data_IF_174948408068
#
_entry.id   IF_174948408068
#
_cell.length_a   1.000
_cell.length_b   1.000
_cell.length_c   1.000
_cell.angle_alpha   90.00
_cell.angle_beta   90.00
_cell.angle_gamma   90.00
#
_symmetry.space_group_name_H-M   'P 1'
#
loop_
_entity.id
_entity.type
_entity.pdbx_description
1 polymer ?
#
# COMPACT_ATOMS: atom_id res chain seq x y z
N UNK A 1 -16.56 14.23 -23.11
CA UNK A 1 -15.53 13.63 -21.87
C UNK A 1 -15.86 11.90 -22.42
N UNK A 2 -14.86 10.99 -22.45
CA UNK A 2 -15.44 9.60 -22.42
C UNK A 2 -14.88 9.51 -21.11
N UNK A 3 -16.48 8.57 -20.16
CA UNK A 3 -16.27 8.47 -19.06
C UNK A 3 -15.64 7.46 -18.47
N UNK A 4 -14.89 7.76 -17.42
CA UNK A 4 -13.52 7.05 -16.88
C UNK A 4 -13.90 5.89 -16.21
N UNK A 5 -14.92 5.55 -15.99
CA UNK A 5 -15.91 4.32 -15.17
C UNK A 5 -16.77 4.18 -16.00
N UNK A 6 -17.40 2.77 -16.03
CA UNK A 6 -18.54 1.99 -15.94
C UNK A 6 -19.59 1.36 -14.67
N UNK A 7 -20.39 0.74 -14.77
CA UNK A 7 -21.15 0.03 -13.89
C UNK A 7 -21.52 -0.95 -14.38
N UNK A 8 -21.62 -2.38 -13.76
CA UNK A 8 -22.14 -3.49 -14.64
C UNK A 8 -22.70 -4.37 -13.97
N UNK A 9 -23.79 -5.25 -13.64
CA UNK A 9 -24.28 -5.90 -12.89
C UNK A 9 -22.75 -7.55 -13.04
N UNK A 10 -22.10 -7.40 -14.23
CA UNK A 10 -21.47 -8.61 -14.68
C UNK A 10 -20.17 -9.08 -13.16
N UNK A 11 -20.03 -7.87 -12.31
CA UNK A 11 -19.48 -7.99 -11.19
C UNK A 11 -20.12 -9.16 -9.95
N UNK A 12 -21.30 -9.25 -10.04
CA UNK A 12 -22.18 -10.06 -9.35
C UNK A 12 -21.32 -11.83 -9.36
N UNK A 13 -21.07 -12.40 -10.78
CA UNK A 13 -20.15 -13.24 -11.24
C UNK A 13 -19.38 -13.75 -10.78
N UNK A 14 -18.19 -12.24 -10.02
CA UNK A 14 -17.13 -12.76 -9.69
C UNK A 14 -16.83 -12.51 -8.58
N UNK A 15 -18.12 -12.43 -7.90
CA UNK A 15 -18.11 -12.36 -6.23
C UNK A 15 -17.20 -14.09 -5.78
N UNK A 16 -16.46 -14.06 -4.62
CA UNK A 16 -15.50 -15.27 -3.60
C UNK A 16 -16.83 -15.52 -2.78
N UNK A 17 -17.71 -16.46 -3.26
CA UNK A 17 -18.68 -16.58 -2.20
C UNK A 17 -18.20 -17.97 -0.95
N UNK A 18 -17.09 -18.52 -1.73
CA UNK A 18 -16.42 -19.58 -0.87
C UNK A 18 -15.47 -18.94 0.02
N UNK A 19 -15.12 -17.76 -0.35
CA UNK A 19 -14.55 -16.87 0.82
C UNK A 19 -14.99 -16.13 1.99
N UNK A 20 -16.21 -15.53 1.24
CA UNK A 20 -16.88 -14.43 2.22
C UNK A 20 -17.80 -14.79 3.18
N UNK A 21 -18.40 -16.11 3.16
CA UNK A 21 -18.71 -16.95 4.11
C UNK A 21 -18.43 -17.35 5.13
N UNK A 22 -16.84 -17.52 5.26
CA UNK A 22 -15.97 -17.88 6.03
C UNK A 22 -15.49 -17.16 6.95
N UNK A 23 -15.40 -15.54 5.96
CA UNK A 23 -14.71 -14.55 6.87
C UNK A 23 -15.45 -14.27 8.60
N UNK A 24 -14.82 -14.18 9.04
CA UNK A 24 -15.24 -13.35 10.86
C UNK A 24 -15.93 -12.19 9.88
N UNK A 25 -17.24 -11.66 11.18
CA UNK A 25 -17.83 -10.55 11.02
C UNK A 25 -17.76 -9.79 12.15
N UNK A 26 -16.54 -8.81 11.84
CA UNK A 26 -16.24 -8.17 13.01
C UNK A 26 -16.81 -6.64 13.15
N UNK A 27 -16.74 -6.03 14.27
CA UNK A 27 -17.29 -4.62 14.65
C UNK A 27 -16.44 -4.12 14.36
N UNK A 28 -16.25 -2.40 13.39
CA UNK A 28 -15.50 -1.17 13.01
C UNK A 28 -14.77 -1.74 11.66
N UNK A 29 -15.63 -2.23 10.60
CA UNK A 29 -15.38 -2.69 9.40
C UNK A 29 -14.82 -3.92 8.93
N UNK A 30 -15.70 -4.37 7.86
CA UNK A 30 -15.63 -5.30 7.06
C UNK A 30 -14.63 -5.54 6.23
N UNK A 31 -13.04 -5.54 6.89
CA UNK A 31 -12.40 -5.43 6.15
C UNK A 31 -11.76 -6.36 4.88
N UNK A 32 -11.67 -7.14 5.48
CA UNK A 32 -11.75 -8.92 4.90
C UNK A 32 -12.80 -8.93 3.85
N UNK A 33 -13.68 -8.93 4.21
CA UNK A 33 -15.28 -9.14 3.06
C UNK A 33 -14.80 -7.70 1.79
N UNK A 34 -14.38 -6.68 2.34
CA UNK A 34 -14.15 -5.79 1.03
C UNK A 34 -12.74 -6.24 0.50
N UNK A 35 -11.93 -6.34 1.18
CA UNK A 35 -10.48 -7.10 0.08
C UNK A 35 -10.81 -8.37 -0.41
N UNK A 36 -11.83 -9.36 -0.52
CA UNK A 36 -12.00 -10.38 -0.25
C UNK A 36 -13.22 -11.18 -1.35
N UNK A 37 -13.23 -9.46 -1.88
CA UNK A 37 -14.97 -9.50 -2.53
C UNK A 37 -14.64 -10.67 -3.77
N UNK A 38 -14.10 -10.09 -4.63
CA UNK A 38 -13.86 -10.80 -5.71
C UNK A 38 -12.94 -11.63 -5.73
N UNK A 39 -13.14 -12.96 -6.86
CA UNK A 39 -12.48 -13.87 -6.65
C UNK A 39 -11.09 -13.91 -7.55
N UNK A 40 -9.83 -14.07 -6.84
CA UNK A 40 -8.75 -13.68 -7.50
C UNK A 40 -8.23 -12.97 -7.78
N UNK A 41 -9.29 -11.04 -7.17
CA UNK A 41 -8.21 -10.22 -7.67
C UNK A 41 -7.32 -9.88 -6.61
N UNK A 42 -6.48 -9.01 -7.00
CA UNK A 42 -5.15 -8.10 -6.25
C UNK A 42 -6.08 -7.31 -5.59
N UNK A 43 -5.46 -7.26 -4.59
CA UNK A 43 -5.60 -5.85 -3.86
C UNK A 43 -4.61 -4.71 -4.39
N UNK A 44 -5.25 -3.94 -4.96
CA UNK A 44 -4.10 -2.35 -5.01
C UNK A 44 -4.24 -1.96 -3.65
N UNK A 45 -5.10 -1.23 -3.57
CA UNK A 45 -5.40 -0.43 -1.89
C UNK A 45 -6.63 -0.56 -1.28
N UNK A 46 -6.37 -0.24 0.14
CA UNK A 46 -7.69 -0.26 0.82
C UNK A 46 -7.36 0.55 2.20
N UNK A 47 -8.43 1.14 2.16
CA UNK A 47 -8.29 2.17 3.14
C UNK A 47 -9.74 2.05 3.73
N UNK A 48 -9.44 1.97 5.45
CA UNK A 48 -10.36 2.07 6.59
C UNK A 48 -10.60 3.70 7.60
N UNK A 49 -11.17 3.69 7.33
CA UNK A 49 -11.03 5.13 8.60
C UNK A 49 -10.78 5.00 9.64
N UNK A 50 -11.00 4.00 10.44
CA UNK A 50 -10.17 3.72 11.51
C UNK A 50 -10.81 4.19 12.89
N UNK A 51 -11.75 4.32 12.85
CA UNK A 51 -12.83 5.32 13.79
C UNK A 51 -13.99 4.50 13.86
N UNK A 52 -14.65 5.23 15.00
CA UNK A 52 -15.86 4.35 15.67
C UNK A 52 -16.94 3.78 14.78
N UNK A 53 -17.41 4.68 13.71
CA UNK A 53 -18.08 4.58 12.54
C UNK A 53 -17.41 5.36 11.28
N UNK A 54 -18.02 4.85 10.59
CA UNK A 54 -16.81 5.42 9.03
C UNK A 54 -16.86 5.17 7.50
N UNK A 55 -15.94 5.03 6.88
CA UNK A 55 -15.87 4.98 5.33
C UNK A 55 -14.74 3.69 5.52
N UNK A 56 -15.25 3.06 4.60
CA UNK A 56 -14.02 1.60 3.90
C UNK A 56 -14.14 1.64 2.37
N UNK A 57 -13.15 1.82 2.07
CA UNK A 57 -12.72 1.51 0.34
C UNK A 57 -11.84 0.77 -0.25
N UNK A 58 -12.36 0.49 -1.30
CA UNK A 58 -10.96 -0.61 -1.83
C UNK A 58 -10.91 -0.57 -3.34
N UNK A 59 -9.40 -0.90 -3.60
CA UNK A 59 -9.39 -0.65 -5.11
C UNK A 59 -8.57 -1.90 -5.32
N UNK A 60 -9.01 -3.57 -6.11
CA UNK A 60 -8.87 -4.09 -6.86
C UNK A 60 -8.44 -4.31 -8.28
N UNK A 61 -7.39 -5.18 -8.47
CA UNK A 61 -7.24 -5.73 -10.21
C UNK A 61 -8.10 -7.01 -10.13
N UNK A 62 -8.91 -6.78 -11.37
CA UNK A 62 -9.82 -8.16 -11.61
C UNK A 62 -8.21 -8.94 -12.20
N UNK A 63 -8.63 -10.41 -12.36
CA UNK A 63 -7.68 -11.40 -13.29
C UNK A 63 -7.93 -10.72 -14.56
N UNK A 64 -8.72 -10.37 -15.60
CA UNK A 64 -9.02 -10.30 -16.50
C UNK A 64 -7.97 -8.54 -17.24
N UNK A 65 -7.50 -7.88 -15.78
CA UNK A 65 -6.47 -6.61 -15.77
C UNK A 65 -7.53 -5.82 -15.99
N UNK A 66 -8.14 -5.57 -15.86
CA UNK A 66 -9.46 -4.65 -15.03
C UNK A 66 -9.43 -4.19 -13.85
N UNK A 67 -9.70 -3.04 -13.33
CA UNK A 67 -10.05 -2.21 -12.05
C UNK A 67 -11.52 -2.07 -11.23
N UNK A 68 -11.18 -2.18 -10.45
CA UNK A 68 -12.55 -1.77 -9.75
C UNK A 68 -12.16 -1.22 -8.21
N UNK A 69 -13.18 -0.25 -8.21
CA UNK A 69 -13.46 0.37 -7.17
C UNK A 69 -14.25 0.66 -6.57
N UNK A 70 -14.49 0.27 -4.70
CA UNK A 70 -15.94 0.43 -4.09
C UNK A 70 -15.37 1.11 -3.30
N UNK A 71 -16.60 1.58 -2.22
CA UNK A 71 -16.55 1.79 -0.49
C UNK A 71 -18.00 1.32 -0.49
N UNK A 72 -17.85 1.47 0.95
CA UNK A 72 -18.54 1.27 1.94
C UNK A 72 -19.23 1.75 3.14
N UNK A 73 -20.04 1.97 3.92
CA UNK A 73 -20.09 2.51 5.40
C UNK A 73 -20.09 1.73 6.74
N UNK A 74 -19.32 1.66 7.86
CA UNK A 74 -19.85 1.03 8.68
C UNK A 74 -20.23 1.38 10.20
N UNK A 75 -21.11 1.48 10.79
CA UNK A 75 -21.39 2.12 11.77
C UNK A 75 -20.39 1.65 13.37
N UNK A 76 -20.64 1.75 14.81
CA UNK A 76 -20.05 1.77 15.62
C UNK A 76 -20.47 0.80 16.80
N UNK A 77 -21.61 0.03 16.15
CA UNK A 77 -22.28 -1.32 17.16
C UNK A 77 -23.22 -2.15 16.38
N UNK A 78 -23.46 -3.27 16.76
CA UNK A 78 -24.14 -4.30 15.80
C UNK A 78 -25.52 -4.02 15.42
N UNK A 79 -26.13 -2.64 16.10
CA UNK A 79 -27.15 -1.93 15.47
C UNK A 79 -27.29 -0.72 14.76
N UNK A 80 -25.40 -0.45 14.37
CA UNK A 80 -25.18 0.70 13.49
C UNK A 80 -24.69 -0.03 12.10
N UNK A 81 -23.99 -1.39 12.44
CA UNK A 81 -23.18 -1.63 11.52
C UNK A 81 -24.03 -3.18 10.97
N UNK A 82 -24.34 -3.14 9.89
CA UNK A 82 -25.71 -4.19 8.78
C UNK A 82 -24.40 -5.38 8.87
N UNK A 83 -22.87 -5.58 8.62
CA UNK A 83 -22.38 -6.81 8.58
C UNK A 83 -22.11 -7.55 9.71
N UNK A 84 -22.18 -7.12 11.11
CA UNK A 84 -22.47 -7.41 12.45
C UNK A 84 -23.24 -8.40 12.27
N UNK A 85 -23.33 -9.96 13.28
CA UNK A 85 -24.34 -10.40 13.36
C UNK A 85 -25.43 -10.63 12.38
N UNK A 86 -25.03 -10.27 10.39
CA UNK A 86 -25.60 -10.52 9.61
C UNK A 86 -25.63 -12.17 9.84
N UNK A 87 -26.97 -12.58 8.80
CA UNK A 87 -26.83 -13.96 8.30
C UNK A 87 -26.47 -13.60 7.14
N UNK A 88 -26.39 -14.86 6.90
CA UNK A 88 -25.88 -15.58 5.16
C UNK A 88 -27.15 -14.72 4.21
N UNK A 89 -27.90 -14.88 3.93
CA UNK A 89 -29.04 -13.97 3.47
C UNK A 89 -28.57 -12.81 3.19
N UNK A 90 -28.20 -12.00 4.96
CA UNK A 90 -27.39 -9.92 4.50
C UNK A 90 -26.59 -10.26 3.96
N UNK A 91 -25.56 -11.17 4.40
CA UNK A 91 -24.19 -11.08 3.66
C UNK A 91 -24.47 -11.06 2.12
N UNK A 92 -24.91 -11.80 1.52
CA UNK A 92 -25.08 -11.79 0.32
C UNK A 92 -25.77 -10.98 -0.15
N UNK A 93 -27.09 -10.72 0.17
CA UNK A 93 -27.49 -8.75 -0.09
C UNK A 93 -26.68 -8.13 -0.27
N UNK A 94 -25.60 -7.86 1.03
CA UNK A 94 -24.53 -6.50 0.98
C UNK A 94 -23.44 -6.78 0.10
N UNK A 95 -23.11 -7.98 -0.41
CA UNK A 95 -21.97 -8.29 -1.42
C UNK A 95 -22.52 -7.71 -2.75
N UNK A 96 -23.80 -8.61 -3.18
CA UNK A 96 -24.27 -7.79 -4.19
C UNK A 96 -24.65 -6.24 -4.27
N UNK A 97 -24.80 -5.45 -3.39
CA UNK A 97 -25.01 -4.11 -3.38
C UNK A 97 -23.99 -3.57 -3.49
N UNK A 98 -22.73 -4.07 -3.05
CA UNK A 98 -21.30 -3.91 -3.09
C UNK A 98 -21.02 -3.99 -4.69
N UNK A 99 -20.87 -5.04 -5.03
CA UNK A 99 -20.51 -5.43 -6.56
C UNK A 99 -21.47 -4.52 -7.39
N UNK A 100 -22.99 -4.20 -7.65
CA UNK A 100 -23.67 -2.78 -8.01
C UNK A 100 -23.72 -1.48 -8.18
N UNK A 101 -22.64 -1.27 -7.14
CA UNK A 101 -22.13 -0.29 -6.93
C UNK A 101 -20.76 0.16 -7.26
N UNK A 102 -20.24 -0.63 -7.32
CA UNK A 102 -18.96 -0.77 -7.86
C UNK A 102 -18.57 -0.20 -9.23
N UNK A 103 -17.38 0.76 -9.16
CA UNK A 103 -16.71 1.23 -10.75
C UNK A 103 -15.81 0.65 -11.19
N UNK A 104 -16.17 0.14 -12.52
CA UNK A 104 -14.88 -0.88 -13.30
C UNK A 104 -14.09 0.60 -14.44
N UNK A 105 -12.93 0.11 -14.07
CA UNK A 105 -12.22 1.06 -14.88
C UNK A 105 -10.92 0.19 -15.86
N UNK A 106 -10.96 0.95 -16.88
CA UNK A 106 -9.72 0.43 -17.68
C UNK A 106 -8.18 -0.21 -17.29
N UNK A 107 -8.08 1.21 -16.67
CA UNK A 107 -6.36 0.62 -16.15
C UNK A 107 -6.56 2.01 -14.72
N UNK A 108 -5.45 1.87 -13.95
CA UNK A 108 -5.01 2.18 -12.75
C UNK A 108 -4.84 3.55 -12.96
N UNK A 109 -4.40 4.45 -14.20
CA UNK A 109 -4.53 5.64 -14.44
C UNK A 109 -5.94 6.18 -14.32
N UNK A 110 -7.14 5.38 -14.70
CA UNK A 110 -8.16 6.07 -14.55
C UNK A 110 -8.95 5.83 -13.35
N UNK A 111 -8.37 5.10 -12.76
CA UNK A 111 -9.49 4.91 -11.07
C UNK A 111 -8.44 6.75 -10.71
N UNK A 112 -7.30 6.69 -10.33
CA UNK A 112 -6.25 7.91 -10.00
C UNK A 112 -6.93 9.32 -10.28
N UNK A 113 -7.12 9.12 -12.16
CA UNK A 113 -8.06 10.26 -12.20
C UNK A 113 -9.24 10.60 -11.87
N UNK A 114 -10.17 9.36 -11.54
CA UNK A 114 -11.48 9.27 -10.80
C UNK A 114 -11.76 10.10 -9.30
N UNK A 115 -10.41 9.04 -8.84
CA UNK A 115 -10.32 9.47 -7.32
C UNK A 115 -9.80 11.01 -7.15
N UNK A 116 -9.39 11.91 -8.10
CA UNK A 116 -8.51 13.38 -8.06
C UNK A 116 -9.30 13.96 -8.61
N UNK A 117 -10.54 13.55 -8.62
CA UNK A 117 -12.07 14.91 -8.84
C UNK A 117 -12.30 15.44 -7.63
N UNK A 118 -12.60 17.08 -7.89
CA UNK A 118 -13.15 17.88 -6.78
C UNK A 118 -14.30 17.38 -6.40
N UNK A 119 -15.63 16.95 -7.44
CA UNK A 119 -16.81 16.47 -6.59
C UNK A 119 -16.92 14.99 -7.49
N UNK A 120 -18.12 14.37 -6.94
CA UNK A 120 -18.60 13.17 -7.22
C UNK A 120 -19.97 13.71 -7.77
N UNK A 121 -20.17 12.93 -8.97
CA UNK A 121 -21.97 13.05 -9.26
C UNK A 121 -22.49 11.38 -8.72
N UNK A 122 -22.14 10.83 -7.20
CA UNK A 122 -23.02 10.19 -6.69
C UNK A 122 -22.80 10.70 -5.30
N UNK A 123 -24.01 10.04 -4.77
CA UNK A 123 -23.75 10.08 -3.14
C UNK A 123 -22.63 8.63 -2.43
N UNK A 124 -22.00 8.11 -3.32
CA UNK A 124 -21.45 6.68 -2.34
C UNK A 124 -19.94 7.48 -2.98
N UNK A 125 -19.26 8.30 -3.46
CA UNK A 125 -17.75 9.03 -2.94
C UNK A 125 -18.22 10.52 -2.36
N UNK A 126 -17.36 10.28 -1.55
CA UNK A 126 -16.78 11.76 -0.60
C UNK A 126 -15.69 12.03 -1.33
N UNK A 127 -15.22 13.18 -0.91
CA UNK A 127 -13.46 13.94 -1.49
C UNK A 127 -12.63 13.25 -0.19
N UNK A 128 -13.03 13.09 0.48
CA UNK A 128 -12.03 12.57 1.67
C UNK A 128 -11.93 11.01 1.34
N UNK A 129 -12.75 9.95 2.02
CA UNK A 129 -12.38 8.81 1.24
C UNK A 129 -11.92 8.45 0.16
N UNK A 130 -12.40 9.21 -1.14
CA UNK A 130 -11.69 9.40 -2.43
C UNK A 130 -10.16 9.55 -2.54
N UNK A 131 -9.23 10.39 -1.61
CA UNK A 131 -8.31 10.94 -1.26
C UNK A 131 -7.69 10.04 -0.77
N UNK A 132 -8.30 10.00 0.50
CA UNK A 132 -7.13 8.21 1.60
C UNK A 132 -7.11 7.23 0.70
N UNK A 133 -8.24 7.11 -0.21
CA UNK A 133 -8.18 5.86 -1.12
C UNK A 133 -6.94 5.99 -2.22
N UNK A 134 -7.00 7.19 -2.87
CA UNK A 134 -5.84 7.67 -4.08
C UNK A 134 -4.33 7.66 -3.06
N UNK A 135 -4.26 8.34 -1.67
CA UNK A 135 -2.75 8.05 -1.01
C UNK A 135 -2.54 6.89 -1.10
N UNK A 136 -3.42 5.55 -0.85
CA UNK A 136 -3.05 4.40 -0.56
C UNK A 136 -2.97 4.06 -1.89
N UNK A 137 -3.27 4.27 -2.72
CA UNK A 137 -2.41 3.53 -4.41
C UNK A 137 -1.31 4.34 -5.04
N UNK A 138 -0.98 5.33 -3.81
CA UNK A 138 0.38 5.78 -4.16
C UNK A 138 1.19 5.14 -3.48
N UNK A 139 0.82 4.73 -2.21
CA UNK A 139 1.78 3.58 -1.81
C UNK A 139 1.91 2.59 -2.27
N UNK A 140 1.04 1.67 -2.69
CA UNK A 140 1.08 0.54 -3.37
C UNK A 140 2.12 1.01 -4.66
N UNK A 141 2.55 1.51 -5.19
CA UNK A 141 2.69 2.39 -6.56
C UNK A 141 4.57 2.27 -6.19
N UNK A 142 4.28 3.38 -4.63
CA UNK A 142 5.79 3.86 -4.33
C UNK A 142 6.83 2.53 -4.05
N UNK A 143 6.05 1.25 -3.26
CA UNK A 143 6.65 0.15 -3.26
C UNK A 143 6.79 -0.77 -4.07
N UNK A 144 5.93 -0.77 -5.40
CA UNK A 144 6.35 -1.41 -6.69
C UNK A 144 7.34 -0.63 -7.36
N UNK A 145 8.07 0.50 -7.48
CA UNK A 145 8.83 0.89 -7.50
C UNK A 145 10.20 0.39 -6.98
N UNK A 146 9.84 0.65 -5.62
CA UNK A 146 11.36 0.03 -4.52
C UNK A 146 11.37 -1.59 -5.12
N UNK A 147 10.00 -2.44 -5.40
CA UNK A 147 10.94 -3.82 -5.48
C UNK A 147 11.48 -3.82 -7.12
N UNK A 148 11.21 -2.82 -7.83
CA UNK A 148 11.77 -2.43 -9.63
C UNK A 148 13.24 -2.48 -9.04
N UNK A 149 13.31 -1.46 -8.03
CA UNK A 149 14.57 -1.17 -7.76
C UNK A 149 15.50 -2.09 -6.92
N UNK A 150 15.22 -3.64 -6.36
CA UNK A 150 15.89 -4.50 -6.20
C UNK A 150 15.83 -4.88 -4.13
N UNK A 151 14.50 -3.54 -3.57
CA UNK A 151 13.81 -3.94 -2.77
C UNK A 151 13.19 -5.06 -2.10
N UNK A 152 13.23 -5.82 -0.97
CA UNK A 152 12.59 -6.59 -1.06
C UNK A 152 11.54 -6.40 0.04
N UNK A 153 10.35 -6.56 -0.43
CA UNK A 153 9.11 -6.12 0.85
C UNK A 153 9.03 -7.36 2.19
N UNK A 154 9.24 -6.84 3.45
CA UNK A 154 9.45 -7.88 4.32
C UNK A 154 8.35 -7.88 5.13
N UNK A 155 7.52 -6.65 5.53
CA UNK A 155 6.30 -6.68 5.93
C UNK A 155 5.09 -5.70 5.10
N UNK A 156 4.16 -5.70 5.70
CA UNK A 156 3.18 -4.41 5.46
C UNK A 156 3.86 -2.92 5.13
N UNK A 157 3.94 -2.37 4.29
CA UNK A 157 4.72 -1.18 3.84
C UNK A 157 6.04 -1.24 4.66
N UNK A 158 6.67 -2.18 4.45
CA UNK A 158 7.99 -2.29 4.57
C UNK A 158 8.81 -2.72 3.82
N UNK A 159 10.24 -2.06 2.72
CA UNK A 159 11.30 -2.83 1.95
C UNK A 159 12.40 -2.54 2.51
N UNK A 160 13.39 -3.64 2.14
CA UNK A 160 14.75 -3.38 2.76
C UNK A 160 15.34 -3.98 1.41
N UNK A 161 17.16 -3.38 0.97
CA UNK A 161 17.87 -4.01 0.32
C UNK A 161 18.60 -3.97 0.96
N UNK A 162 20.06 -5.12 0.77
CA UNK A 162 21.03 -5.33 1.59
C UNK A 162 22.27 -4.69 0.66
N UNK A 163 23.15 -3.82 0.99
CA UNK A 163 23.90 -3.34 0.24
C UNK A 163 25.21 -3.06 0.66
N UNK A 164 27.18 -4.03 0.75
CA UNK A 164 28.07 -4.17 1.00
C UNK A 164 27.69 -4.17 2.51
N UNK A 165 26.70 -5.38 3.25
CA UNK A 165 26.89 -5.68 4.66
C UNK A 165 26.11 -4.52 5.41
N UNK A 166 25.28 -3.51 4.51
CA UNK A 166 24.55 -2.54 4.90
C UNK A 166 23.21 -2.92 4.79
N UNK A 167 22.27 -2.54 5.57
CA UNK A 167 20.50 -2.42 5.07
C UNK A 167 20.20 -1.56 4.80
N UNK A 168 19.89 -1.38 3.61
CA UNK A 168 18.66 -0.33 3.72
C UNK A 168 17.24 -0.35 3.64
N UNK A 169 16.56 0.05 4.96
CA UNK A 169 15.30 0.04 5.35
C UNK A 169 14.40 1.40 4.93
N UNK A 170 13.58 0.64 3.83
CA UNK A 170 12.30 2.17 3.48
C UNK A 170 11.38 1.03 4.82
N UNK A 171 10.51 2.18 5.10
CA UNK A 171 9.11 2.01 5.77
C UNK A 171 7.94 3.13 5.66
N UNK A 172 6.56 3.11 5.25
CA UNK A 172 5.92 3.87 5.38
C UNK A 172 5.11 3.82 6.41
N UNK A 173 5.03 5.09 7.35
CA UNK A 173 3.97 5.14 8.87
C UNK A 173 2.85 5.76 9.08
N UNK A 174 2.00 5.24 9.57
CA UNK A 174 0.73 5.81 10.02
C UNK A 174 0.61 7.10 9.53
N UNK A 175 1.34 7.73 9.86
CA UNK A 175 1.52 8.94 9.38
C UNK A 175 1.33 9.99 8.18
N UNK A 176 2.00 8.84 7.21
CA UNK A 176 1.52 9.00 5.78
C UNK A 176 3.36 9.78 5.50
N UNK A 177 3.89 9.28 6.31
CA UNK A 177 5.78 9.32 6.24
C UNK A 177 6.42 8.35 5.49
N UNK A 178 7.16 8.28 4.75
CA UNK A 178 8.06 7.37 4.87
C UNK A 178 9.60 7.71 5.39
N UNK A 179 9.94 6.55 6.16
CA UNK A 179 11.39 6.92 6.83
C UNK A 179 12.02 5.76 6.23
N UNK A 180 13.59 6.41 5.60
CA UNK A 180 14.66 5.54 5.36
C UNK A 180 15.23 5.31 6.57
N UNK A 181 16.22 4.13 6.59
CA UNK A 181 17.03 3.65 7.44
C UNK A 181 18.42 3.09 7.04
N UNK A 182 19.40 3.54 7.52
CA UNK A 182 20.48 2.90 7.38
C UNK A 182 20.95 2.23 8.20
N UNK A 183 20.97 0.34 8.24
CA UNK A 183 21.07 -0.20 8.99
C UNK A 183 22.46 -1.02 9.27
N UNK A 184 23.19 -0.54 9.88
CA UNK A 184 24.60 -1.33 10.00
C UNK A 184 24.39 -2.97 11.18
N UNK A 185 25.53 -4.04 10.78
CA UNK A 185 25.94 -4.82 11.94
C UNK A 185 27.12 -4.34 13.07
N UNK A 186 26.42 -4.84 14.29
CA UNK A 186 27.80 -4.24 14.98
C UNK A 186 28.58 -5.38 14.81
N UNK A 187 29.74 -5.37 14.84
CA UNK A 187 31.07 -6.62 14.34
C UNK A 187 30.77 -7.31 15.50
N UNK A 188 30.38 -7.02 16.77
CA UNK A 188 31.29 -7.49 18.21
C UNK A 188 29.56 -9.28 18.21
N UNK A 189 28.57 -8.30 17.89
CA UNK A 189 27.51 -9.12 18.61
C UNK A 189 26.78 -9.73 17.37
N UNK A 190 26.49 -8.91 16.54
CA UNK A 190 25.62 -9.20 14.89
C UNK A 190 24.48 -8.75 15.09
N UNK A 191 24.09 -7.73 16.22
CA UNK A 191 23.17 -6.91 16.40
C UNK A 191 22.85 -5.74 15.75
N UNK A 192 21.77 -5.43 14.92
CA UNK A 192 22.04 -3.99 14.08
C UNK A 192 22.08 -3.06 14.88
N UNK A 193 22.42 -1.90 14.07
CA UNK A 193 23.04 -0.96 14.85
C UNK A 193 22.11 0.07 13.66
N UNK A 194 21.66 1.00 13.81
CA UNK A 194 21.03 2.32 13.02
C UNK A 194 21.49 3.35 13.14
N UNK A 195 21.99 3.99 11.43
CA UNK A 195 21.61 5.25 11.51
C UNK A 195 20.56 5.59 10.88
N UNK A 196 19.12 6.28 11.79
CA UNK A 196 18.13 6.83 11.12
C UNK A 196 18.49 8.39 10.59
N UNK A 197 17.65 8.30 8.75
CA UNK A 197 18.00 9.36 8.40
C UNK A 197 16.30 9.38 8.28
N UNK A 198 16.06 9.95 8.95
CA UNK A 198 14.28 10.32 8.77
C UNK A 198 13.81 11.95 7.17
N UNK A 199 13.74 11.19 5.98
CA UNK A 199 13.12 12.20 5.34
C UNK A 199 11.74 12.30 5.49
N UNK A 200 11.41 13.67 6.03
CA UNK A 200 9.85 14.08 5.92
C UNK A 200 9.87 14.11 4.26
N UNK A 201 8.66 13.24 3.96
CA UNK A 201 8.00 12.61 2.50
C UNK A 201 7.37 13.81 2.20
N UNK A 202 6.52 14.41 1.59
CA UNK A 202 5.77 15.32 1.09
C UNK A 202 4.62 14.73 0.90
N UNK A 203 3.36 15.16 1.55
CA UNK A 203 2.29 14.34 1.77
C UNK A 203 1.86 13.78 0.61
N UNK A 204 1.61 12.13 0.78
CA UNK A 204 1.52 11.30 -0.45
C UNK A 204 0.06 11.54 -1.10
N UNK A 205 -1.07 11.52 -0.84
CA UNK A 205 -1.82 12.20 -1.47
C UNK A 205 -1.81 13.03 -2.19
N UNK A 206 -0.65 13.97 -2.37
CA UNK A 206 0.05 15.22 -3.31
C UNK A 206 0.64 15.01 -3.95
N UNK A 207 1.76 13.59 -4.04
CA UNK A 207 2.42 13.31 -4.81
C UNK A 207 2.59 12.39 -5.70
N UNK A 208 2.84 11.40 -6.66
CA UNK A 208 2.97 10.46 -7.29
C UNK A 208 3.99 9.27 -6.55
N UNK A 209 3.70 7.94 -6.97
CA UNK A 209 4.50 7.39 -6.43
C UNK A 209 5.74 7.62 -6.98
N UNK A 210 6.02 8.07 -8.17
CA UNK A 210 7.11 8.54 -9.28
C UNK A 210 8.37 9.79 -8.46
N UNK A 211 7.22 10.26 -8.18
CA UNK A 211 7.81 11.84 -7.42
C UNK A 211 8.75 11.27 -6.14
N UNK A 212 7.72 10.54 -5.37
CA UNK A 212 8.01 10.05 -4.17
C UNK A 212 9.76 9.53 -4.20
N UNK A 213 9.60 8.60 -4.94
CA UNK A 213 11.44 7.94 -5.52
C UNK A 213 12.06 8.80 -5.94
N UNK A 214 11.92 9.83 -7.11
CA UNK A 214 12.63 10.61 -7.26
C UNK A 214 13.08 11.55 -6.06
N UNK A 215 12.07 12.17 -5.27
CA UNK A 215 12.33 12.32 -3.43
C UNK A 215 13.65 11.55 -3.08
N UNK A 216 13.17 10.76 -2.74
CA UNK A 216 14.10 10.04 -1.87
C UNK A 216 14.91 9.66 -2.57
N UNK A 217 15.61 9.09 -3.99
CA UNK A 217 16.90 9.29 -5.14
C UNK A 217 17.62 10.26 -4.30
N UNK A 218 17.13 11.64 -4.67
CA UNK A 218 18.01 12.38 -4.48
C UNK A 218 18.35 12.77 -2.69
N UNK A 219 17.27 12.69 -1.84
CA UNK A 219 17.42 13.29 -0.20
C UNK A 219 18.06 12.23 0.11
N UNK A 220 17.42 10.73 -0.31
CA UNK A 220 17.90 9.55 0.92
C UNK A 220 19.21 8.80 0.85
N UNK A 221 18.57 8.24 -0.60
CA UNK A 221 19.37 6.65 -1.06
C UNK A 221 20.60 7.34 -2.30
N UNK A 222 20.64 8.11 -3.02
CA UNK A 222 21.88 8.90 -3.31
C UNK A 222 22.84 9.16 -2.16
N UNK A 223 22.59 10.03 -1.26
CA UNK A 223 23.37 10.30 -0.64
C UNK A 223 23.90 9.16 0.49
N UNK A 224 23.17 8.52 0.93
CA UNK A 224 23.51 7.11 2.05
C UNK A 224 24.35 6.45 0.72
N UNK A 225 24.00 5.99 -0.81
CA UNK A 225 24.94 5.18 -1.57
C UNK A 225 26.41 5.89 -1.96
N UNK A 226 26.39 7.09 -1.68
CA UNK A 226 27.49 8.04 -2.09
C UNK A 226 28.42 7.43 -0.95
N UNK A 227 27.83 7.77 0.65
CA UNK A 227 28.69 7.38 1.65
C UNK A 227 28.78 6.15 2.18
N UNK A 228 28.23 5.15 0.99
CA UNK A 228 29.07 3.93 1.81
C UNK A 228 30.05 3.76 0.21
N UNK A 229 29.67 4.04 -0.43
CA UNK A 229 30.99 3.87 -1.68
C UNK A 229 32.10 4.72 -0.89
N UNK A 230 32.04 5.73 -0.84
CA UNK A 230 33.48 6.61 0.04
C UNK A 230 33.63 5.77 0.70
N UNK A 231 33.40 5.54 1.90
CA UNK A 231 33.57 4.59 3.14
C UNK A 231 34.27 3.34 2.30
N UNK A 232 33.60 2.84 1.25
CA UNK A 232 34.50 1.29 0.94
C UNK A 232 35.53 1.41 0.14
N UNK A 233 35.50 2.91 -0.75
CA UNK A 233 37.03 3.11 -1.13
C UNK A 233 37.97 3.31 -0.57
N UNK A 234 38.09 4.02 0.57
CA UNK A 234 38.70 4.44 2.04
C UNK A 234 39.14 3.19 2.37
N UNK A 235 38.14 2.10 2.63
CA UNK A 235 38.73 0.68 3.37
C UNK A 235 39.35 0.53 1.99
N UNK A 236 39.28 -0.07 0.94
CA UNK A 236 40.06 -0.67 -0.45
C UNK A 236 41.46 0.56 -0.22
N UNK A 237 41.44 1.34 -0.19
CA UNK A 237 42.62 2.26 -0.29
C UNK A 237 43.75 2.14 0.66
N UNK A 238 42.99 1.95 2.14
CA UNK A 238 43.56 1.92 3.36
C UNK A 238 44.66 0.56 3.59
N UNK A 239 45.09 -0.60 2.62
CA UNK A 239 45.57 -1.86 2.87
C UNK A 239 45.02 -2.91 3.81
N UNK A 240 43.95 -2.05 4.50
CA UNK A 240 43.65 -3.36 5.73
C UNK A 240 42.21 -4.25 5.39
N UNK A 241 42.03 -3.69 4.02
CA UNK A 241 41.29 -4.91 2.97
C UNK A 241 42.09 -6.51 2.48
N UNK A 242 43.64 -5.81 1.54
CA UNK A 242 44.37 -6.34 1.63
C UNK A 242 44.71 -7.36 2.76
N UNK A 243 44.94 -6.98 4.35
CA UNK A 243 45.22 -7.30 5.06
C UNK A 243 44.50 -8.44 5.43
N UNK A 244 43.16 -8.70 5.44
CA UNK A 244 41.83 -9.13 6.08
C UNK A 244 41.90 -10.32 5.19
N UNK A 245 42.43 -10.13 3.61
CA UNK A 245 42.24 -11.41 2.91
C UNK A 245 43.77 -12.53 2.66
N UNK A 246 44.63 -11.30 3.83
CA UNK A 246 45.61 -12.25 3.02
C UNK A 246 46.32 -13.18 4.44
N UNK A 247 45.64 -12.55 5.27
CA UNK A 247 45.70 -12.68 7.12
C UNK A 247 44.85 -15.04 7.31
N UNK A 248 43.69 -14.97 6.02
CA UNK A 248 42.73 -15.94 5.82
C UNK A 248 42.37 -16.07 7.57
N UNK A 249 40.90 -15.76 7.88
CA UNK A 249 39.95 -15.82 8.48
C UNK A 249 39.19 -17.03 8.25
#
# INVERSE_FOLDING_TARGET
>A
MEKLYYISDTLQKLIDWDSIYKMEREVGGHDEQMKGLFKGAEVIAHWNEGSYQGMVATCVKLPDGRFVAYNDYYGSCSGCDDWVDATDEEVHAMCINLANGAYIFKSLNDVMSFLSQDSYDSYSWDNDCAKQLLGMINVYLFFKQLKLMGFVETETNHATIEWFGFKVRVFYSDNQKATVELVGKNAHDGSECGMRSIVDVPDCQKVTGEELIAYLNAKAFKPCFDMLDKKFSELLSNNQFNNMLNNGV
#
